data_IF_184628344592
#
_entry.id   IF_184628344592
#
_cell.length_a   1.000
_cell.length_b   1.000
_cell.length_c   1.000
_cell.angle_alpha   90.00
_cell.angle_beta   90.00
_cell.angle_gamma   90.00
#
_symmetry.space_group_name_H-M   'P 1'
#
loop_
_entity.id
_entity.type
_entity.pdbx_description
1 polymer ?
#
# COMPACT_ATOMS: atom_id res chain seq x y z
N UNK A 1 19.42 67.87 3.90
CA UNK A 1 19.93 69.01 2.84
C UNK A 1 19.66 67.93 1.56
N UNK A 2 18.66 67.86 0.94
CA UNK A 2 18.04 68.36 -0.78
C UNK A 2 18.82 68.13 -1.64
N UNK A 3 17.96 67.41 -2.39
CA UNK A 3 17.41 67.48 -3.98
C UNK A 3 18.37 67.63 -5.03
N UNK A 4 19.62 67.20 -5.71
CA UNK A 4 18.51 67.72 -7.19
C UNK A 4 19.15 66.51 -8.30
N UNK A 5 18.18 66.48 -9.37
CA UNK A 5 18.86 65.54 -10.21
C UNK A 5 19.46 66.41 -11.62
N UNK A 6 20.12 65.58 -12.60
CA UNK A 6 19.65 66.02 -13.90
C UNK A 6 20.42 65.15 -14.79
N UNK A 7 19.71 63.79 -15.73
CA UNK A 7 19.22 64.14 -16.97
C UNK A 7 20.23 64.53 -17.91
N UNK A 8 20.17 63.68 -18.54
CA UNK A 8 20.21 63.48 -20.14
C UNK A 8 20.30 62.15 -20.87
N UNK A 9 19.16 62.07 -21.97
CA UNK A 9 19.15 61.86 -23.61
C UNK A 9 19.83 60.11 -24.03
N UNK A 10 18.92 59.52 -23.99
CA UNK A 10 18.55 59.01 -25.34
C UNK A 10 19.46 58.65 -26.59
N UNK A 11 19.29 57.29 -26.74
CA UNK A 11 19.59 56.60 -27.91
C UNK A 11 18.33 55.34 -28.16
N UNK A 12 17.56 55.07 -28.56
CA UNK A 12 16.48 54.17 -29.14
C UNK A 12 17.09 53.30 -30.26
N UNK A 13 16.99 51.88 -29.75
CA UNK A 13 17.35 51.24 -31.05
C UNK A 13 16.26 49.83 -30.78
N UNK A 14 15.34 50.05 -31.14
CA UNK A 14 14.05 48.86 -31.00
C UNK A 14 14.76 47.99 -32.14
N UNK A 15 14.56 46.61 -31.55
CA UNK A 15 14.91 45.26 -32.15
C UNK A 15 13.90 44.19 -31.72
N UNK A 16 12.94 43.94 -32.65
CA UNK A 16 11.82 42.52 -32.69
C UNK A 16 12.04 41.57 -31.61
N UNK A 17 10.97 41.13 -31.19
CA UNK A 17 10.23 40.20 -30.52
C UNK A 17 10.60 38.80 -30.67
N UNK A 18 11.01 38.04 -29.67
CA UNK A 18 10.67 36.40 -29.38
C UNK A 18 9.80 36.36 -28.46
N UNK A 19 8.51 35.90 -28.76
CA UNK A 19 7.60 35.37 -27.66
C UNK A 19 8.34 33.85 -28.09
N UNK A 20 8.73 33.30 -26.63
CA UNK A 20 8.86 32.40 -26.62
C UNK A 20 8.00 32.20 -25.75
N UNK A 21 6.73 31.29 -26.03
CA UNK A 21 5.50 30.68 -24.75
C UNK A 21 6.61 29.81 -23.55
N UNK A 22 6.85 30.64 -22.35
CA UNK A 22 7.29 29.96 -21.10
C UNK A 22 6.00 29.44 -20.41
N UNK A 23 5.43 28.83 -20.61
CA UNK A 23 4.15 28.53 -20.22
C UNK A 23 4.30 28.00 -18.31
N UNK A 24 4.10 28.80 -17.60
CA UNK A 24 4.54 28.68 -16.23
C UNK A 24 3.49 27.15 -15.84
N UNK A 25 4.01 26.00 -16.17
CA UNK A 25 3.19 25.06 -15.36
C UNK A 25 3.31 25.01 -13.99
N UNK A 26 2.17 25.40 -13.21
CA UNK A 26 2.02 25.68 -12.04
C UNK A 26 2.14 23.50 -11.63
N UNK A 27 3.37 23.44 -11.55
CA UNK A 27 3.48 22.02 -10.67
C UNK A 27 2.21 21.93 -9.07
N UNK A 28 1.36 21.78 -9.72
CA UNK A 28 0.26 21.30 -8.28
C UNK A 28 1.10 20.16 -7.62
N UNK A 29 1.62 20.45 -6.76
CA UNK A 29 2.27 18.79 -5.25
C UNK A 29 1.22 18.12 -5.86
N UNK A 30 1.58 16.74 -6.26
CA UNK A 30 1.21 15.45 -6.44
C UNK A 30 1.06 15.15 -4.47
N UNK A 31 -1.09 14.74 -4.57
CA UNK A 31 -0.60 14.32 -2.56
C UNK A 31 0.47 13.25 -2.90
N UNK A 32 1.67 13.76 -1.67
CA UNK A 32 2.52 13.22 -0.83
C UNK A 32 1.57 11.68 -0.24
N UNK A 33 2.15 11.07 -1.04
CA UNK A 33 0.76 9.47 -0.68
C UNK A 33 1.92 8.94 0.45
N UNK A 34 1.07 9.14 1.61
CA UNK A 34 2.00 8.55 3.16
C UNK A 34 2.29 7.31 2.76
N UNK A 35 3.93 7.39 3.07
CA UNK A 35 5.01 6.09 2.82
C UNK A 35 4.03 5.26 4.40
N UNK A 36 2.99 4.62 4.22
CA UNK A 36 2.32 3.60 5.39
C UNK A 36 3.58 3.02 6.03
N UNK A 37 3.02 2.65 7.58
CA UNK A 37 4.24 2.46 8.08
C UNK A 37 5.83 2.83 8.43
N UNK A 38 6.11 4.23 8.08
CA UNK A 38 7.21 4.61 8.13
C UNK A 38 8.27 5.21 9.66
N UNK A 39 7.20 5.35 10.61
CA UNK A 39 7.20 5.90 12.08
C UNK A 39 7.02 7.76 11.74
N UNK A 40 6.38 8.35 11.16
CA UNK A 40 6.43 9.54 11.01
C UNK A 40 4.44 9.52 10.72
N UNK A 41 3.87 10.86 11.47
CA UNK A 41 2.79 10.45 11.25
C UNK A 41 2.63 11.83 10.11
N UNK A 42 2.29 10.94 8.47
CA UNK A 42 2.29 11.77 7.49
C UNK A 42 0.36 12.51 7.02
N UNK A 43 0.24 13.53 6.38
CA UNK A 43 -0.77 13.68 5.54
C UNK A 43 -1.95 12.76 5.65
N UNK A 44 -2.76 12.02 5.74
CA UNK A 44 -3.79 10.91 5.38
C UNK A 44 -3.97 9.61 6.32
N UNK A 45 -2.84 10.00 7.13
CA UNK A 45 -2.42 8.82 8.25
C UNK A 45 -3.48 8.50 9.82
N UNK A 46 -3.03 7.61 10.27
CA UNK A 46 -3.62 7.65 11.94
C UNK A 46 -2.90 6.81 12.48
N UNK A 47 -2.29 7.64 13.45
CA UNK A 47 -1.26 7.53 14.05
C UNK A 47 -1.26 7.62 15.57
N UNK A 48 -0.82 6.19 16.01
CA UNK A 48 -0.86 5.65 17.19
C UNK A 48 0.64 6.66 18.26
N UNK A 49 0.89 6.95 19.65
CA UNK A 49 2.13 7.76 19.80
C UNK A 49 2.08 6.50 21.55
N UNK A 50 3.18 6.09 21.44
CA UNK A 50 2.99 5.44 22.89
C UNK A 50 2.97 5.88 24.38
N UNK A 51 3.24 7.23 24.60
CA UNK A 51 3.29 8.28 25.46
C UNK A 51 1.90 9.52 25.04
N UNK A 52 1.23 9.71 26.07
CA UNK A 52 0.54 11.00 26.21
C UNK A 52 0.64 11.80 25.66
N UNK A 53 0.00 12.81 24.87
CA UNK A 53 0.43 13.97 24.09
C UNK A 53 0.81 14.15 23.38
N UNK A 54 0.90 13.12 22.67
CA UNK A 54 1.83 13.03 21.40
C UNK A 54 3.09 12.19 21.12
N UNK A 55 3.68 12.06 22.41
CA UNK A 55 5.09 11.83 22.69
C UNK A 55 5.39 10.37 22.66
N UNK A 56 6.64 10.17 22.82
CA UNK A 56 7.05 8.80 22.18
C UNK A 56 7.16 7.69 20.56
N UNK A 57 7.60 6.67 20.56
CA UNK A 57 7.81 6.47 19.43
C UNK A 57 6.20 7.08 18.31
N UNK A 58 6.30 6.37 16.98
CA UNK A 58 4.91 6.34 16.16
C UNK A 58 4.54 5.33 15.59
N UNK A 59 3.60 5.18 15.33
CA UNK A 59 2.90 4.11 14.64
C UNK A 59 1.67 4.50 13.96
N UNK A 60 2.13 4.41 12.14
CA UNK A 60 1.00 5.12 11.30
C UNK A 60 0.72 4.13 10.56
N UNK A 61 -1.19 4.67 9.99
CA UNK A 61 -1.53 3.51 9.56
C UNK A 61 -2.31 4.82 8.44
N UNK A 62 -2.64 4.19 7.02
CA UNK A 62 -3.63 4.53 5.85
C UNK A 62 -4.62 3.99 5.70
N UNK A 63 -5.21 2.88 6.97
CA UNK A 63 -5.79 1.70 6.43
C UNK A 63 -6.45 1.23 7.97
N UNK A 64 -7.62 0.82 8.12
CA UNK A 64 -8.43 0.26 9.17
C UNK A 64 -7.44 -1.05 9.70
N UNK A 65 -7.30 -1.50 10.79
CA UNK A 65 -6.54 -2.58 11.71
C UNK A 65 -7.38 -3.32 12.21
N UNK A 66 -8.13 -4.61 12.09
CA UNK A 66 -8.63 -5.58 12.75
C UNK A 66 -8.15 -6.11 14.03
N UNK A 67 -7.13 -6.40 13.37
CA UNK A 67 -6.02 -6.52 15.14
C UNK A 67 -4.65 -6.35 15.20
N UNK A 68 -3.79 -5.46 16.09
CA UNK A 68 -2.74 -5.45 16.20
C UNK A 68 -1.80 -6.28 16.70
N UNK A 69 -2.38 -7.56 16.76
CA UNK A 69 -1.41 -8.64 17.44
C UNK A 69 -0.46 -8.55 18.44
N UNK A 70 0.12 -9.24 19.15
CA UNK A 70 0.73 -9.02 20.86
C UNK A 70 2.10 -9.35 20.24
N UNK A 71 2.88 -10.08 19.56
CA UNK A 71 4.14 -10.48 19.64
C UNK A 71 5.03 -10.16 18.23
N UNK A 72 6.02 -9.67 18.40
CA UNK A 72 7.25 -9.47 17.40
C UNK A 72 7.49 -11.21 16.79
N UNK A 73 7.95 -11.21 15.27
CA UNK A 73 7.77 -9.94 14.21
C UNK A 73 6.63 -9.63 13.67
N UNK A 74 5.60 -10.31 14.35
CA UNK A 74 4.25 -10.45 13.08
C UNK A 74 3.28 -8.93 13.16
N UNK A 75 3.41 -8.68 14.91
CA UNK A 75 2.65 -7.66 15.38
C UNK A 75 2.89 -6.23 14.89
N UNK A 76 2.13 -5.22 14.99
CA UNK A 76 2.24 -3.57 14.54
C UNK A 76 2.79 -2.88 15.58
N UNK A 77 3.74 -2.46 14.93
CA UNK A 77 4.92 -2.20 16.12
C UNK A 77 5.08 -0.63 16.26
N UNK A 78 5.68 0.44 17.17
CA UNK A 78 6.01 1.65 17.15
C UNK A 78 7.22 1.35 16.52
N UNK A 79 7.29 2.61 15.29
CA UNK A 79 8.84 2.11 14.38
C UNK A 79 9.21 3.75 14.49
N UNK A 80 8.53 4.94 14.97
CA UNK A 80 9.34 6.10 15.24
C UNK A 80 10.08 5.65 16.36
N UNK A 81 11.03 7.24 15.88
CA UNK A 81 11.83 7.12 17.31
C UNK A 81 11.74 7.43 18.21
N UNK A 82 12.76 7.14 19.94
CA UNK A 82 11.46 7.39 20.70
C UNK A 82 11.07 6.00 21.77
N UNK A 83 10.68 6.30 22.57
CA UNK A 83 10.44 5.53 23.97
C UNK A 83 9.17 4.82 23.60
N UNK A 84 9.29 3.37 23.52
CA UNK A 84 8.10 2.26 23.20
C UNK A 84 8.86 1.92 21.34
N UNK A 85 9.61 2.52 20.55
CA UNK A 85 9.98 1.94 19.43
C UNK A 85 9.88 0.35 19.96
N UNK A 86 9.74 -0.18 18.77
CA UNK A 86 9.61 -1.98 18.72
C UNK A 86 8.80 -2.35 19.20
N UNK A 87 7.65 -1.87 20.09
CA UNK A 87 7.28 -2.28 21.30
C UNK A 87 5.93 -1.99 20.50
N UNK A 88 5.18 -4.02 20.36
CA UNK A 88 3.75 -4.08 19.80
C UNK A 88 2.81 -2.83 20.27
N UNK A 89 1.90 -2.41 19.26
CA UNK A 89 0.91 -1.50 19.69
C UNK A 89 -0.46 -1.99 20.83
N UNK A 90 -0.67 -3.19 20.59
CA UNK A 90 -1.74 -3.70 20.93
C UNK A 90 -1.42 -3.36 22.75
N UNK A 91 -2.48 -2.52 23.54
CA UNK A 91 -2.17 -2.62 24.78
C UNK A 91 -1.50 -1.37 25.51
N UNK A 92 -0.56 -0.82 24.11
CA UNK A 92 0.40 -0.01 24.82
C UNK A 92 0.29 1.52 24.40
N UNK A 93 -0.41 1.77 23.16
CA UNK A 93 -0.81 3.26 22.70
C UNK A 93 -1.22 3.53 23.53
N UNK A 94 -0.95 5.55 23.97
CA UNK A 94 -1.67 6.03 25.05
C UNK A 94 -2.74 7.68 24.68
N UNK A 95 -1.49 8.08 23.28
CA UNK A 95 -2.30 9.11 22.36
C UNK A 95 -2.12 8.35 20.95
N UNK A 96 -3.11 9.29 19.79
CA UNK A 96 -2.95 9.42 18.88
C UNK A 96 -3.47 10.73 18.38
N UNK A 97 -3.20 10.78 17.36
CA UNK A 97 -2.96 12.19 16.07
C UNK A 97 -4.03 11.17 14.53
N UNK A 98 -4.92 11.61 14.35
CA UNK A 98 -5.69 11.50 12.86
C UNK A 98 -5.48 13.07 11.67
N UNK A 99 -4.56 12.58 11.12
CA UNK A 99 -3.91 13.30 9.93
C UNK A 99 -4.58 12.99 8.74
N UNK A 100 -5.92 12.04 8.53
CA UNK A 100 -6.64 11.53 7.94
C UNK A 100 -7.60 12.43 7.23
N UNK A 101 -8.29 12.15 6.27
CA UNK A 101 -9.97 12.80 5.87
C UNK A 101 -10.83 11.87 6.43
N UNK A 102 -10.95 11.14 6.80
CA UNK A 102 -12.03 10.30 8.04
C UNK A 102 -11.83 10.19 9.45
N UNK A 103 -13.20 10.03 9.87
CA UNK A 103 -13.16 9.89 11.35
C UNK A 103 -12.81 8.47 11.70
N UNK A 104 -11.30 7.88 12.80
CA UNK A 104 -10.84 7.10 13.10
C UNK A 104 -11.22 6.69 14.15
N UNK A 105 -12.34 5.32 14.55
CA UNK A 105 -12.50 4.60 15.76
C UNK A 105 -11.94 3.97 16.20
N UNK A 106 -11.07 4.11 17.72
CA UNK A 106 -10.01 2.91 18.18
C UNK A 106 -11.13 2.27 19.02
N UNK A 107 -10.79 0.54 19.12
CA UNK A 107 -11.73 0.07 19.64
C UNK A 107 -10.29 -0.95 20.91
N UNK A 108 -11.40 -1.21 22.11
CA UNK A 108 -10.68 -1.93 22.95
C UNK A 108 -10.47 -3.12 22.78
N UNK A 109 -11.28 -4.24 22.17
CA UNK A 109 -10.79 -5.05 21.91
C UNK A 109 -10.45 -5.02 19.89
N UNK A 110 -9.70 -6.59 19.74
CA UNK A 110 -9.91 -7.04 18.52
C UNK A 110 -10.93 -7.01 17.78
N UNK A 111 -10.68 -7.19 16.09
CA UNK A 111 -11.82 -7.28 15.33
C UNK A 111 -13.08 -5.92 15.79
N UNK A 112 -12.60 -4.74 15.76
CA UNK A 112 -13.36 -3.97 15.79
C UNK A 112 -14.55 -4.03 16.79
N UNK A 113 -14.29 -4.58 17.91
CA UNK A 113 -15.62 -4.58 19.06
C UNK A 113 -15.17 -4.17 20.16
N UNK A 114 -16.10 -4.11 21.42
CA UNK A 114 -16.03 -3.34 22.53
C UNK A 114 -16.19 -2.09 22.71
N UNK A 115 -16.20 -1.31 24.00
CA UNK A 115 -15.95 -0.06 24.26
C UNK A 115 -14.66 0.86 22.54
N UNK A 116 -15.32 2.05 22.46
CA UNK A 116 -14.41 2.24 21.20
C UNK A 116 -14.74 4.19 21.63
N UNK A 117 -13.26 4.84 20.90
CA UNK A 117 -13.67 5.83 20.85
C UNK A 117 -13.29 6.67 19.50
N UNK A 118 -14.12 7.81 19.08
CA UNK A 118 -13.73 8.50 17.72
C UNK A 118 -13.02 9.77 17.93
N UNK A 119 -12.15 9.83 16.89
CA UNK A 119 -11.21 10.62 16.34
C UNK A 119 -11.58 11.40 15.00
N UNK A 120 -12.05 12.60 15.35
CA UNK A 120 -12.55 13.32 14.28
C UNK A 120 -10.98 13.57 12.74
N UNK A 121 -11.41 13.88 11.69
CA UNK A 121 -10.27 14.09 11.08
C UNK A 121 -9.68 15.57 11.31
N UNK A 122 -8.06 15.50 11.46
CA UNK A 122 -7.45 16.47 12.13
C UNK A 122 -7.30 16.43 13.56
N UNK A 123 -8.01 15.43 14.46
CA UNK A 123 -8.15 15.34 15.94
C UNK A 123 -7.06 14.90 16.56
N UNK A 124 -6.66 15.22 16.93
CA UNK A 124 -5.03 14.85 18.29
C UNK A 124 -5.69 14.98 19.58
N UNK A 125 -4.87 14.11 20.21
CA UNK A 125 -4.74 13.89 21.45
C UNK A 125 -5.01 12.66 22.54
N UNK A 126 -5.34 12.53 23.58
CA UNK A 126 -4.87 10.84 24.33
C UNK A 126 -6.15 10.57 24.08
N UNK A 127 -5.58 8.99 24.05
CA UNK A 127 -6.92 8.36 24.18
C UNK A 127 -7.31 8.16 26.02
N UNK A 128 -8.82 7.91 26.16
CA UNK A 128 -9.61 7.88 27.30
C UNK A 128 -8.79 7.25 27.95
N UNK A 129 -9.65 7.10 29.54
CA UNK A 129 -8.97 6.01 30.33
C UNK A 129 -9.53 4.46 30.02
N UNK A 130 -10.39 4.11 29.48
CA UNK A 130 -10.69 3.04 29.26
C UNK A 130 -9.93 2.36 27.88
N UNK A 131 -9.22 3.17 27.13
CA UNK A 131 -8.35 2.55 25.46
C UNK A 131 -6.88 3.12 25.77
N UNK A 132 -6.38 3.95 27.12
CA UNK A 132 -5.24 4.14 27.05
C UNK A 132 -4.38 2.75 27.47
N UNK A 133 -3.40 2.23 26.58
CA UNK A 133 -2.86 1.15 27.19
C UNK A 133 -3.52 -0.20 26.89
N UNK A 134 -4.61 0.00 26.19
CA UNK A 134 -5.74 -1.26 26.03
C UNK A 134 -6.37 -1.29 24.69
N UNK A 135 -5.43 -1.16 23.65
CA UNK A 135 -6.45 -0.98 22.27
C UNK A 135 -5.89 -2.09 21.53
N UNK A 136 -6.82 -2.39 20.57
CA UNK A 136 -6.42 -3.94 19.91
C UNK A 136 -6.36 -3.51 18.60
N UNK A 137 -7.60 -2.77 18.41
CA UNK A 137 -8.09 -2.23 16.51
C UNK A 137 -8.79 -1.04 16.46
N UNK A 138 -8.64 -0.39 15.59
CA UNK A 138 -8.85 0.72 14.95
C UNK A 138 -9.76 1.00 13.25
N UNK A 139 -10.74 1.46 13.04
CA UNK A 139 -11.70 1.69 11.55
C UNK A 139 -11.58 3.08 11.00
N UNK A 140 -10.88 3.12 9.77
CA UNK A 140 -11.49 4.49 9.58
C UNK A 140 -13.12 4.13 9.05
N UNK A 141 -13.69 5.19 9.80
CA UNK A 141 -15.12 4.87 9.26
C UNK A 141 -15.50 6.30 8.15
N UNK A 142 -16.35 5.94 7.52
CA UNK A 142 -16.75 6.54 5.68
C UNK A 142 -16.82 5.81 4.48
N UNK A 143 -16.18 4.36 4.65
CA UNK A 143 -16.50 3.55 3.77
C UNK A 143 -17.55 2.23 4.74
N UNK A 144 -18.21 1.72 4.18
CA UNK A 144 -18.74 0.63 4.74
C UNK A 144 -17.90 -0.06 5.54
N UNK A 145 -18.19 -0.99 6.71
CA UNK A 145 -16.65 -1.54 7.23
C UNK A 145 -16.30 -2.71 6.93
N UNK A 146 -14.86 -2.76 7.41
CA UNK A 146 -14.16 -3.77 7.21
C UNK A 146 -15.35 -4.63 8.08
N UNK A 147 -16.27 -5.57 7.17
CA UNK A 147 -17.02 -6.37 8.19
C UNK A 147 -16.15 -7.44 9.10
N UNK A 148 -16.67 -7.57 10.44
CA UNK A 148 -15.31 -8.55 11.34
C UNK A 148 -16.12 -9.60 10.76
N UNK A 149 -15.74 -10.39 10.17
CA UNK A 149 -15.83 -11.35 9.04
C UNK A 149 -16.26 -10.90 8.11
N UNK A 150 -16.22 -11.39 6.65
CA UNK A 150 -16.58 -10.90 5.04
C UNK A 150 -18.32 -10.99 5.52
N UNK A 151 -18.46 -9.74 5.41
CA UNK A 151 -19.97 -10.30 4.69
C UNK A 151 -20.26 -10.58 3.00
N UNK A 152 -20.21 -12.06 3.03
CA UNK A 152 -20.14 -12.94 1.92
C UNK A 152 -18.62 -13.29 1.47
N UNK A 153 -18.31 -14.78 1.26
CA UNK A 153 -16.69 -14.87 0.43
C UNK A 153 -16.73 -14.27 -0.53
N UNK A 154 -17.09 -13.16 -1.32
CA UNK A 154 -16.50 -12.74 -2.50
C UNK A 154 -16.59 -11.15 -2.52
N UNK A 155 -15.55 -11.33 -3.50
CA UNK A 155 -14.84 -9.44 -3.80
C UNK A 155 -15.82 -9.10 -4.94
N UNK A 156 -15.81 -7.81 -4.94
CA UNK A 156 -16.67 -7.00 -5.79
C UNK A 156 -15.94 -7.12 -6.83
N UNK A 157 -14.47 -7.39 -7.12
CA UNK A 157 -14.07 -7.87 -8.05
C UNK A 157 -14.44 -8.20 -9.16
N UNK A 158 -14.59 -7.91 -10.80
CA UNK A 158 -14.69 -8.44 -12.04
C UNK A 158 -13.58 -8.53 -13.04
N UNK A 159 -13.58 -9.32 -14.23
CA UNK A 159 -12.66 -9.02 -15.43
C UNK A 159 -12.26 -7.59 -15.94
N UNK A 160 -13.02 -6.83 -15.77
CA UNK A 160 -13.04 -5.76 -15.87
C UNK A 160 -12.96 -4.36 -14.87
N UNK A 161 -13.34 -4.79 -13.67
CA UNK A 161 -13.00 -3.82 -12.39
C UNK A 161 -12.34 -4.53 -11.26
N UNK A 162 -11.48 -3.91 -10.58
CA UNK A 162 -10.07 -4.10 -9.58
C UNK A 162 -11.10 -4.68 -8.04
N UNK A 163 -10.72 -5.78 -7.44
CA UNK A 163 -11.61 -5.71 -6.35
C UNK A 163 -11.07 -4.61 -4.92
N UNK A 164 -12.05 -4.31 -4.68
CA UNK A 164 -11.83 -3.01 -3.58
C UNK A 164 -10.81 -3.90 -2.25
N UNK A 165 -11.45 -4.84 -2.18
CA UNK A 165 -10.25 -5.93 -1.13
C UNK A 165 -10.46 -7.17 -1.32
N UNK A 166 -9.38 -8.08 -0.71
CA UNK A 166 -9.02 -8.95 -0.80
C UNK A 166 -9.21 -9.69 0.55
N UNK A 167 -9.39 -11.47 0.76
CA UNK A 167 -9.69 -11.77 1.51
C UNK A 167 -8.42 -13.15 1.66
N UNK A 168 -7.26 -12.09 2.75
CA UNK A 168 -6.38 -13.55 3.06
C UNK A 168 -6.32 -14.09 4.42
N UNK A 169 -5.92 -15.03 4.08
CA UNK A 169 -5.71 -16.05 5.41
C UNK A 169 -4.39 -15.86 5.99
N UNK A 170 -4.34 -15.19 7.33
CA UNK A 170 -2.78 -15.57 7.92
C UNK A 170 -3.09 -16.44 8.92
N UNK A 171 -2.31 -17.82 7.59
CA UNK A 171 -2.32 -18.73 8.51
C UNK A 171 -1.99 -19.47 9.56
N UNK A 172 -0.33 -18.46 10.14
CA UNK A 172 0.20 -18.57 11.64
C UNK A 172 -0.89 -18.09 12.69
N UNK A 173 -2.16 -17.30 12.84
CA UNK A 173 -2.36 -16.59 13.63
C UNK A 173 -3.60 -17.33 13.09
N UNK A 174 -4.86 -18.49 12.33
CA UNK A 174 -5.73 -19.05 11.95
C UNK A 174 -7.01 -18.13 11.95
N UNK A 175 -6.34 -16.81 10.71
CA UNK A 175 -7.75 -15.75 10.75
C UNK A 175 -7.97 -15.54 9.29
N UNK A 176 -8.89 -14.83 8.80
CA UNK A 176 -8.87 -14.14 7.57
C UNK A 176 -8.82 -12.67 7.56
N UNK A 177 -8.16 -11.97 7.03
CA UNK A 177 -7.97 -10.60 7.28
C UNK A 177 -8.55 -9.70 6.03
N UNK A 178 -9.64 -9.09 5.64
CA UNK A 178 -10.14 -8.49 4.46
C UNK A 178 -9.32 -6.97 4.41
N UNK A 179 -8.47 -7.34 3.16
CA UNK A 179 -7.54 -6.06 2.90
C UNK A 179 -7.96 -5.08 1.89
N UNK A 180 -7.58 -3.89 1.78
CA UNK A 180 -7.80 -3.17 1.09
C UNK A 180 -6.33 -3.78 -0.11
N UNK A 181 -7.33 -3.42 -1.37
CA UNK A 181 -6.50 -4.43 -2.68
C UNK A 181 -5.15 -3.64 -2.65
N UNK A 182 -5.12 -2.84 -2.99
CA UNK A 182 -3.80 -1.96 -3.48
C UNK A 182 -2.52 -1.76 -1.60
N UNK A 183 -3.31 -2.27 -0.91
CA UNK A 183 -2.20 -1.98 0.19
C UNK A 183 -1.81 -3.89 0.48
N UNK A 184 -2.43 -4.61 -0.07
CA UNK A 184 -2.44 -6.00 -0.20
C UNK A 184 -1.60 -5.83 -1.40
N UNK A 185 -1.32 -5.51 -2.46
CA UNK A 185 -0.32 -4.82 -3.33
C UNK A 185 0.78 -5.21 -2.74
N UNK A 186 0.80 -3.38 -2.20
CA UNK A 186 1.96 -2.88 -1.63
C UNK A 186 3.04 -3.71 -0.46
N UNK A 187 2.24 -4.68 0.25
CA UNK A 187 2.77 -5.20 0.99
C UNK A 187 3.15 -7.09 0.90
N UNK A 188 2.60 -7.17 -0.20
CA UNK A 188 3.38 -8.23 -1.29
C UNK A 188 4.30 -8.23 -2.05
N UNK A 189 4.45 -6.94 -2.86
CA UNK A 189 5.40 -6.99 -3.57
C UNK A 189 7.03 -6.69 -3.16
N UNK A 190 7.09 -6.29 -1.87
CA UNK A 190 8.77 -6.09 -1.23
C UNK A 190 9.01 -7.63 -0.61
N UNK A 191 7.87 -8.44 -0.59
CA UNK A 191 8.63 -9.98 -0.11
C UNK A 191 8.85 -11.03 -1.69
N UNK A 192 8.31 -10.69 -2.42
CA UNK A 192 8.35 -11.35 -3.88
C UNK A 192 9.76 -11.11 -4.49
N UNK A 193 9.62 -9.67 -4.55
CA UNK A 193 10.51 -8.72 -5.37
C UNK A 193 11.79 -7.90 -4.56
N UNK A 194 12.85 -8.38 -4.84
CA UNK A 194 14.05 -7.60 -3.98
C UNK A 194 14.17 -6.35 -4.43
N UNK A 195 13.54 -5.18 -3.71
CA UNK A 195 14.05 -3.65 -3.91
C UNK A 195 15.05 -3.23 -3.93
N UNK A 196 15.95 -4.06 -4.23
CA UNK A 196 17.26 -2.86 -5.09
C UNK A 196 16.92 -3.70 -6.75
N UNK A 197 16.60 -4.16 -6.56
CA UNK A 197 16.37 -4.53 -8.43
C UNK A 197 15.97 -3.21 -9.43
N UNK A 198 16.00 -3.46 -10.60
CA UNK A 198 16.10 -2.07 -11.20
C UNK A 198 14.23 -1.61 -11.11
N UNK A 199 13.76 -0.20 -11.91
CA UNK A 199 12.52 -0.17 -11.65
C UNK A 199 11.51 -0.88 -12.59
N UNK A 200 12.17 -1.41 -13.78
CA UNK A 200 11.37 -2.03 -14.68
C UNK A 200 10.91 -3.39 -14.50
N UNK A 201 12.14 -3.64 -13.69
CA UNK A 201 11.64 -5.49 -12.68
C UNK A 201 10.91 -5.23 -11.72
N UNK A 202 10.51 -3.96 -11.30
CA UNK A 202 9.66 -3.48 -9.74
C UNK A 202 8.32 -3.53 -10.29
N UNK A 203 8.41 -3.20 -11.38
CA UNK A 203 6.91 -2.57 -12.06
C UNK A 203 6.32 -3.99 -12.73
N UNK A 204 7.18 -4.71 -13.11
CA UNK A 204 6.52 -5.64 -14.11
C UNK A 204 6.04 -6.47 -12.68
N UNK A 205 7.18 -6.81 -11.92
CA UNK A 205 6.66 -7.63 -10.86
C UNK A 205 5.27 -7.21 -10.08
N UNK A 206 5.18 -5.80 -10.25
CA UNK A 206 3.53 -5.17 -9.27
C UNK A 206 3.03 -5.68 -10.19
N UNK A 207 2.85 -5.75 -11.43
CA UNK A 207 1.74 -6.10 -12.61
C UNK A 207 1.25 -7.42 -11.84
N UNK A 208 2.59 -8.39 -11.95
CA UNK A 208 2.36 -9.77 -11.39
C UNK A 208 1.47 -10.29 -10.63
N UNK A 209 1.65 -9.62 -9.27
CA UNK A 209 1.57 -9.78 -7.88
C UNK A 209 -0.07 -9.03 -8.03
N UNK A 210 0.08 -8.15 -8.39
CA UNK A 210 -1.60 -7.66 -8.66
C UNK A 210 -2.59 -8.42 -9.25
N UNK A 211 -2.03 -8.93 -10.58
CA UNK A 211 -2.75 -10.06 -11.55
C UNK A 211 -2.92 -11.26 -10.85
N UNK A 212 -2.29 -11.70 -10.48
CA UNK A 212 -2.49 -13.24 -9.31
C UNK A 212 -3.54 -13.06 -8.50
N UNK A 213 -3.00 -11.59 -7.04
CA UNK A 213 -4.26 -11.35 -6.27
C UNK A 213 -5.69 -11.32 -6.46
N UNK A 214 -5.47 -10.39 -8.06
CA UNK A 214 -6.93 -10.00 -8.74
C UNK A 214 -7.72 -11.56 -8.98
N UNK A 215 -6.78 -12.24 -9.47
CA UNK A 215 -7.33 -14.04 -9.98
C UNK A 215 -7.94 -15.00 -9.48
N UNK A 216 -7.27 -14.86 -8.04
CA UNK A 216 -7.86 -15.30 -6.81
C UNK A 216 -8.78 -14.83 -6.23
N UNK A 217 -9.07 -13.75 -6.44
CA UNK A 217 -10.38 -12.63 -5.42
C UNK A 217 -11.72 -12.88 -6.36
N UNK A 218 -11.35 -13.20 -7.92
CA UNK A 218 -12.46 -13.97 -8.53
C UNK A 218 -12.74 -15.08 -8.25
N UNK A 219 -11.59 -15.97 -8.51
CA UNK A 219 -11.58 -17.93 -8.66
C UNK A 219 -12.20 -18.20 -7.37
N UNK A 220 -11.42 -17.79 -6.33
CA UNK A 220 -11.41 -18.52 -5.01
C UNK A 220 -12.70 -19.39 -4.64
N UNK A 221 -12.59 -20.55 -3.84
CA UNK A 221 -13.97 -21.02 -3.36
C UNK A 221 -12.97 -21.93 -2.22
N UNK A 222 -11.82 -21.32 -1.40
CA UNK A 222 -10.77 -22.15 -0.27
C UNK A 222 -11.64 -21.76 0.38
N UNK A 223 -11.49 -22.17 1.91
CA UNK A 223 -12.23 -22.06 3.14
C UNK A 223 -11.39 -22.75 3.79
N UNK A 224 -10.98 -22.34 5.08
CA UNK A 224 -10.27 -22.32 6.81
C UNK A 224 -10.58 -23.69 6.90
N UNK A 225 -10.38 -24.44 7.91
CA UNK A 225 -10.70 -25.42 8.94
C UNK A 225 -12.01 -25.13 9.67
N UNK A 226 -12.07 -23.67 9.95
CA UNK A 226 -13.10 -23.09 10.57
C UNK A 226 -14.18 -22.73 9.73
N UNK A 227 -14.06 -22.98 8.15
CA UNK A 227 -15.04 -22.43 7.21
C UNK A 227 -15.18 -21.01 6.76
N UNK A 228 -14.42 -20.49 7.55
CA UNK A 228 -13.89 -18.87 6.83
C UNK A 228 -12.95 -18.92 5.53
N UNK A 229 -14.00 -18.40 4.52
CA UNK A 229 -13.56 -18.21 2.81
C UNK A 229 -12.53 -17.26 2.71
N UNK A 230 -11.49 -17.90 2.12
CA UNK A 230 -10.64 -17.09 2.03
C UNK A 230 -9.87 -16.80 0.12
N UNK A 231 -9.26 -15.87 -0.48
CA UNK A 231 -8.50 -15.85 -2.08
C UNK A 231 -7.06 -16.48 -1.73
N UNK A 232 -6.34 -15.58 -0.92
CA UNK A 232 -4.92 -16.03 -1.13
C UNK A 232 -4.67 -16.56 0.53
N UNK A 233 -3.33 -17.36 0.95
CA UNK A 233 -2.50 -17.83 1.72
C UNK A 233 -1.71 -16.10 1.69
N UNK A 234 -1.08 -15.84 3.11
CA UNK A 234 -0.03 -14.84 3.59
C UNK A 234 1.69 -15.33 3.30
N UNK A 235 1.79 -16.49 2.60
CA UNK A 235 2.55 -17.23 2.44
C UNK A 235 3.00 -17.94 1.02
N UNK A 236 3.97 -18.42 0.60
CA UNK A 236 4.79 -19.33 -0.77
C UNK A 236 3.45 -19.89 -1.39
N UNK A 237 2.60 -20.35 -0.73
CA UNK A 237 1.79 -21.21 -1.23
C UNK A 237 0.00 -20.45 -2.02
N UNK A 238 0.70 -19.24 -1.50
CA UNK A 238 0.04 -18.16 -3.16
C UNK A 238 0.92 -16.88 -2.93
N UNK A 239 1.17 -15.95 -2.36
CA UNK A 239 2.40 -15.02 -2.38
C UNK A 239 2.42 -14.06 -0.84
N UNK A 240 3.28 -13.91 -0.52
CA UNK A 240 4.18 -13.47 0.86
C UNK A 240 3.37 -12.29 1.13
N UNK A 241 2.30 -12.23 2.09
CA UNK A 241 1.79 -11.18 1.98
C UNK A 241 2.69 -10.61 3.78
N UNK A 242 2.65 -9.51 3.89
CA UNK A 242 3.48 -8.89 5.16
C UNK A 242 3.27 -7.92 5.85
N UNK A 243 1.60 -7.38 6.04
CA UNK A 243 1.56 -6.55 6.75
C UNK A 243 2.37 -5.40 7.25
N UNK A 244 2.45 -4.25 6.61
CA UNK A 244 3.27 -3.14 7.15
C UNK A 244 5.00 -3.20 6.82
N UNK A 245 5.21 -4.71 5.65
CA UNK A 245 6.46 -4.54 5.23
C UNK A 245 6.50 -3.95 3.28
N UNK A 246 5.90 -2.82 3.48
CA UNK A 246 5.55 -1.77 2.43
C UNK A 246 6.96 -0.85 2.28
N UNK A 247 7.90 -1.01 0.95
CA UNK A 247 8.52 0.16 1.20
C UNK A 247 8.78 1.05 -0.04
N UNK A 248 8.89 1.97 0.12
CA UNK A 248 8.81 3.44 -1.00
C UNK A 248 8.77 2.64 -2.45
N UNK A 249 10.29 1.98 -2.16
CA UNK A 249 10.48 1.63 -3.63
C UNK A 249 9.71 1.08 -4.52
N UNK A 250 9.07 -0.01 -3.97
CA UNK A 250 8.15 -1.14 -4.43
C UNK A 250 6.88 -0.63 -4.30
N UNK A 251 6.10 0.01 -3.05
CA UNK A 251 5.26 1.05 -3.78
C UNK A 251 5.00 2.11 -4.24
N UNK A 252 5.90 2.83 -5.17
CA UNK A 252 5.96 3.90 -6.54
C UNK A 252 5.86 2.96 -7.70
N UNK A 253 6.86 1.83 -7.45
CA UNK A 253 6.40 0.66 -8.71
C UNK A 253 4.67 0.08 -9.13
N UNK A 254 4.26 -0.04 -7.72
CA UNK A 254 2.50 -0.49 -7.66
C UNK A 254 2.11 0.66 -8.35
N UNK A 255 2.09 1.98 -7.34
CA UNK A 255 1.80 3.39 -8.30
C UNK A 255 1.53 3.32 -9.48
N UNK A 256 2.57 3.45 -10.03
CA UNK A 256 3.22 3.83 -11.19
C UNK A 256 2.49 2.66 -12.38
N UNK A 257 2.12 1.45 -12.20
CA UNK A 257 1.34 0.34 -12.75
C UNK A 257 0.00 0.33 -12.11
N UNK A 258 -0.69 0.88 -11.64
CA UNK A 258 -2.10 0.52 -10.88
C UNK A 258 -3.00 0.83 -11.70
N UNK A 259 -3.01 1.44 -12.56
CA UNK A 259 -4.39 1.88 -13.73
C UNK A 259 -4.18 0.99 -14.57
N UNK A 260 -2.95 0.22 -14.91
CA UNK A 260 -2.74 -1.13 -16.06
C UNK A 260 -3.36 -2.00 -15.42
N UNK A 261 -3.72 -2.53 -16.95
CA UNK A 261 -4.80 -3.74 -16.40
C UNK A 261 -3.78 -5.02 -17.50
N UNK A 262 -3.74 -6.28 -17.04
CA UNK A 262 -2.98 -7.27 -17.71
C UNK A 262 -3.51 -8.78 -17.84
N UNK A 263 -4.11 -8.78 -19.17
CA UNK A 263 -5.73 -9.60 -19.63
C UNK A 263 -5.35 -10.68 -20.25
N UNK A 264 -5.94 -11.76 -20.50
CA UNK A 264 -5.62 -12.57 -21.54
C UNK A 264 -7.09 -12.64 -22.24
N UNK A 265 -7.29 -12.75 -23.16
CA UNK A 265 -8.70 -12.83 -23.86
C UNK A 265 -9.70 -12.04 -23.05
N UNK A 266 -9.31 -10.78 -22.96
CA UNK A 266 -10.19 -9.50 -22.04
C UNK A 266 -10.61 -10.43 -20.53
N UNK A 267 -9.79 -11.08 -20.27
CA UNK A 267 -9.69 -11.65 -18.62
C UNK A 267 -9.04 -11.87 -17.93
N UNK A 268 -9.03 -11.83 -16.60
CA UNK A 268 -7.73 -11.49 -15.52
C UNK A 268 -7.31 -13.21 -14.88
N UNK A 269 -5.95 -13.56 -16.13
CA UNK A 269 -5.40 -14.62 -16.14
C UNK A 269 -4.20 -14.72 -14.58
N UNK A 270 -4.26 -15.98 -14.23
CA UNK A 270 -3.55 -16.96 -13.11
C UNK A 270 -1.92 -16.09 -13.52
N UNK A 271 -1.42 -14.71 -13.22
CA UNK A 271 -0.05 -14.45 -13.69
C UNK A 271 0.85 -15.06 -12.87
N UNK A 272 1.49 -16.36 -12.81
CA UNK A 272 2.36 -17.18 -11.85
C UNK A 272 3.55 -16.37 -11.99
N UNK A 273 4.30 -16.97 -10.96
CA UNK A 273 5.81 -16.27 -10.87
C UNK A 273 6.41 -17.38 -10.20
N UNK A 274 7.93 -17.44 -10.03
CA UNK A 274 8.80 -18.26 -9.30
C UNK A 274 10.12 -17.36 -9.45
N UNK A 275 11.19 -17.47 -8.50
CA UNK A 275 12.47 -17.56 -8.45
C UNK A 275 13.10 -17.55 -9.33
N UNK A 276 13.50 -18.43 -10.23
CA UNK A 276 14.21 -18.51 -11.45
C UNK A 276 13.52 -19.20 -11.98
N UNK A 277 14.00 -18.75 -13.54
CA UNK A 277 13.71 -20.21 -14.73
C UNK A 277 13.44 -20.98 -14.50
N UNK A 278 14.40 -21.91 -13.95
CA UNK A 278 14.43 -23.01 -13.99
C UNK A 278 13.57 -23.60 -12.72
N UNK A 279 13.22 -22.70 -11.67
CA UNK A 279 12.35 -23.11 -10.54
C UNK A 279 10.63 -23.52 -11.15
N UNK A 280 10.96 -22.19 -12.62
CA UNK A 280 9.52 -22.52 -13.68
C UNK A 280 9.28 -23.38 -14.28
N UNK A 281 10.46 -23.86 -14.84
CA UNK A 281 10.43 -24.79 -15.85
C UNK A 281 9.47 -26.29 -15.79
N UNK A 282 8.62 -25.61 -15.06
CA UNK A 282 6.99 -27.27 -14.76
C UNK A 282 6.18 -27.04 -15.33
N UNK A 283 5.82 -25.49 -15.05
CA UNK A 283 4.57 -24.48 -15.62
C UNK A 283 4.68 -24.40 -17.15
N UNK A 284 3.53 -24.54 -17.31
CA UNK A 284 3.05 -23.99 -19.04
C UNK A 284 3.08 -22.54 -19.30
N UNK A 285 4.66 -23.12 -20.10
CA UNK A 285 5.11 -21.79 -20.82
C UNK A 285 4.02 -20.24 -20.55
N UNK A 286 4.29 -19.25 -20.53
CA UNK A 286 3.22 -18.04 -20.93
C UNK A 286 2.74 -17.60 -19.62
N UNK A 287 2.67 -18.43 -18.93
CA UNK A 287 1.98 -18.29 -17.75
C UNK A 287 2.44 -17.72 -16.44
N UNK A 288 3.40 -17.51 -16.55
CA UNK A 288 4.58 -17.11 -15.36
C UNK A 288 5.74 -16.64 -15.79
N UNK A 289 6.15 -15.93 -14.89
CA UNK A 289 7.42 -15.14 -14.84
C UNK A 289 8.57 -15.22 -14.01
N UNK A 290 9.64 -15.35 -14.41
CA UNK A 290 11.39 -15.66 -13.86
C UNK A 290 11.53 -14.32 -13.04
N UNK A 291 11.47 -14.22 -11.88
CA UNK A 291 11.42 -13.62 -10.69
C UNK A 291 13.13 -12.66 -10.99
N UNK A 292 14.18 -13.42 -11.27
CA UNK A 292 15.16 -13.25 -11.47
C UNK A 292 15.67 -12.65 -12.83
N UNK A 293 14.96 -13.41 -14.10
CA UNK A 293 14.98 -13.12 -15.00
C UNK A 293 14.03 -11.63 -15.83
N UNK A 294 13.26 -11.32 -14.97
CA UNK A 294 12.72 -9.84 -14.78
C UNK A 294 13.73 -9.16 -14.56
N UNK A 295 14.73 -9.08 -13.43
CA UNK A 295 15.41 -8.25 -12.95
C UNK A 295 16.42 -8.33 -14.20
N UNK A 296 17.10 -9.40 -15.05
CA UNK A 296 18.31 -9.52 -15.91
C UNK A 296 18.17 -8.93 -17.15
N UNK A 297 16.47 -8.59 -17.45
CA UNK A 297 16.21 -8.05 -18.65
C UNK A 297 15.76 -6.51 -18.58
N UNK A 298 15.88 -6.04 -17.46
CA UNK A 298 15.62 -4.83 -16.83
C UNK A 298 16.81 -4.13 -17.25
N UNK A 299 17.90 -5.16 -16.13
CA UNK A 299 19.26 -4.54 -16.54
C UNK A 299 20.15 -4.51 -17.96
N UNK A 300 19.36 -4.83 -18.71
CA UNK A 300 19.77 -5.37 -20.14
C UNK A 300 18.77 -4.02 -21.23
N UNK A 301 17.83 -3.41 -20.52
CA UNK A 301 17.51 -2.09 -20.72
C UNK A 301 15.98 -1.99 -21.14
N UNK A 302 14.95 -3.74 -20.64
CA UNK A 302 13.75 -3.94 -21.39
C UNK A 302 12.84 -3.33 -20.39
N UNK A 303 11.90 -2.92 -20.85
CA UNK A 303 10.97 -1.88 -20.07
C UNK A 303 9.98 -3.18 -19.53
N UNK A 304 9.13 -2.97 -18.27
CA UNK A 304 8.31 -3.34 -17.64
C UNK A 304 7.17 -4.66 -18.60
N UNK A 305 6.93 -3.69 -19.81
CA UNK A 305 5.87 -4.29 -20.96
C UNK A 305 6.17 -5.28 -21.38
N UNK A 306 7.85 -4.97 -22.15
CA UNK A 306 8.33 -5.83 -22.98
C UNK A 306 9.02 -7.37 -21.93
N UNK A 307 9.27 -7.47 -20.52
CA UNK A 307 9.15 -8.21 -19.81
C UNK A 307 8.37 -8.79 -19.61
N UNK A 308 6.67 -8.12 -18.66
CA UNK A 308 5.77 -9.12 -19.57
C UNK A 308 5.09 -9.67 -20.36
N UNK A 309 5.64 -9.21 -21.78
CA UNK A 309 4.80 -9.92 -22.73
C UNK A 309 5.78 -11.10 -23.33
N UNK A 310 7.48 -10.59 -23.05
CA UNK A 310 8.13 -11.82 -22.89
C UNK A 310 7.83 -13.20 -22.00
N UNK A 311 7.28 -13.40 -21.08
CA UNK A 311 6.36 -13.64 -20.01
C UNK A 311 5.36 -14.45 -20.09
N UNK A 312 4.75 -13.30 -20.34
CA UNK A 312 3.01 -14.39 -20.52
C UNK A 312 2.64 -13.52 -21.32
N UNK A 313 2.28 -14.65 -22.36
CA UNK A 313 2.10 -15.22 -23.88
C UNK A 313 0.40 -14.57 -23.97
N UNK A 314 0.07 -14.15 -25.26
CA UNK A 314 -1.21 -14.04 -25.68
C UNK A 314 -1.81 -12.77 -24.81
N UNK A 315 -0.78 -12.10 -24.43
CA UNK A 315 -1.45 -10.99 -23.19
C UNK A 315 -1.93 -9.63 -23.97
N UNK A 316 -2.93 -8.64 -23.58
CA UNK A 316 -2.94 -7.36 -23.62
C UNK A 316 -2.49 -6.28 -22.54
N UNK A 317 -2.30 -5.63 -22.82
CA UNK A 317 -1.18 -4.26 -21.53
C UNK A 317 -2.52 -3.05 -21.86
N UNK A 318 -2.97 -3.10 -21.21
CA UNK A 318 -4.03 -1.56 -21.29
C UNK A 318 -3.88 -0.66 -19.75
#
# INVERSE_FOLDING_TARGET
MLRIRLLSRLAAATTAALVLGGGTVLATPAPASAAGRDGVCDPGEFCYYFNSNNQGSVSDFTGSIADYATTQPTCYDFKGPGAGKGQCIKNAAASVWNRSSKTVRVYYNTGHAGTYQDFAAGAKGNLNATLKNQNASHQFLGTTPPPTSPAGCKTDGTDTKLPTTILVYRASLDRVERVDFKTYVKNVLPNEWVSSWPSESLKAGAMAVKNFGWYWALHSNRKTPSGQCFDVYDHTSSQVYKPGSAKAVTSAAVDATWSTRLTRGGKIFRAQYCATTTACGNWVDGDWMSQRGSRDKALAGWSHSSILRHYYTGIAIS
#
